data_IF_635657597171
#
_entry.id   IF_635657597171
#
_cell.length_a   1.000
_cell.length_b   1.000
_cell.length_c   1.000
_cell.angle_alpha   90.00
_cell.angle_beta   90.00
_cell.angle_gamma   90.00
#
_symmetry.space_group_name_H-M   'P 1'
#
loop_
_entity.id
_entity.type
_entity.pdbx_description
1 polymer ?
#
# COMPACT_ATOMS: atom_id res chain seq x y z
N UNK A 1 7.34 21.28 -0.19
CA UNK A 1 6.54 20.38 0.67
C UNK A 1 5.68 19.46 -0.10
N UNK A 2 5.76 18.10 0.06
CA UNK A 2 5.31 16.89 -0.81
C UNK A 2 3.62 17.06 -0.49
N UNK A 3 2.99 16.30 -1.38
CA UNK A 3 1.78 16.52 -1.16
C UNK A 3 1.67 15.03 -1.29
N UNK A 4 1.10 14.23 -0.85
CA UNK A 4 0.63 12.69 -1.00
C UNK A 4 -0.88 12.09 -0.91
N UNK A 5 -1.22 11.38 -1.44
CA UNK A 5 -2.30 10.96 -1.54
C UNK A 5 -2.53 9.54 -0.88
N UNK A 6 -3.32 8.68 -0.44
CA UNK A 6 -3.86 7.43 -0.29
C UNK A 6 -4.75 6.94 -1.73
N UNK A 7 -3.90 6.04 -1.77
CA UNK A 7 -4.02 5.64 -3.52
C UNK A 7 -5.19 4.59 -3.25
N UNK A 8 -6.08 4.55 -2.36
CA UNK A 8 -7.65 3.61 -2.29
C UNK A 8 -8.74 4.55 -1.86
N UNK A 9 -9.20 4.43 -3.06
CA UNK A 9 -10.57 5.24 -3.09
C UNK A 9 -12.13 4.71 -2.45
N UNK A 10 -12.61 5.27 -2.78
CA UNK A 10 -14.15 4.86 -2.01
C UNK A 10 -14.86 4.16 -3.20
N UNK A 11 -14.63 4.74 -4.07
CA UNK A 11 -15.32 4.50 -5.27
C UNK A 11 -14.38 3.83 -6.78
N UNK A 12 -14.73 2.73 -7.09
CA UNK A 12 -14.25 1.82 -7.86
C UNK A 12 -13.62 2.11 -9.00
N UNK A 13 -12.29 2.38 -9.22
CA UNK A 13 -11.72 2.49 -10.41
C UNK A 13 -10.34 1.68 -10.27
N UNK A 14 -10.02 1.09 -12.25
CA UNK A 14 -9.30 0.69 -11.99
C UNK A 14 -7.82 0.88 -11.43
N UNK A 15 -6.72 0.63 -10.62
CA UNK A 15 -5.90 1.20 -9.79
C UNK A 15 -4.89 2.26 -10.85
N UNK A 16 -4.41 1.62 -12.07
CA UNK A 16 -3.45 2.70 -12.91
C UNK A 16 -4.59 3.48 -13.33
N UNK A 17 -5.45 4.03 -13.44
CA UNK A 17 -6.68 5.21 -13.60
C UNK A 17 -6.08 5.89 -12.41
N UNK A 18 -6.37 5.21 -11.30
CA UNK A 18 -6.69 5.93 -9.49
C UNK A 18 -4.82 6.66 -9.47
N UNK A 19 -4.09 5.95 -10.37
CA UNK A 19 -2.18 6.64 -10.24
C UNK A 19 -2.65 7.75 -10.88
N UNK A 20 -2.92 7.65 -12.08
CA UNK A 20 -2.77 8.73 -12.85
C UNK A 20 -3.54 10.17 -12.91
N UNK A 21 -5.00 10.09 -11.94
CA UNK A 21 -5.62 10.92 -11.12
C UNK A 21 -5.25 11.54 -10.49
N UNK A 22 -4.18 10.95 -9.73
CA UNK A 22 -3.67 11.43 -8.60
C UNK A 22 -2.09 12.73 -8.99
N UNK A 23 -1.71 11.86 -9.88
CA UNK A 23 -0.78 12.19 -10.79
C UNK A 23 -0.89 13.64 -11.31
N UNK A 24 -1.84 13.97 -12.20
CA UNK A 24 -2.78 14.61 -12.92
C UNK A 24 -2.64 16.23 -11.79
N UNK A 25 -3.48 15.74 -10.84
CA UNK A 25 -3.60 16.73 -9.51
C UNK A 25 -2.81 17.24 -9.09
N UNK A 26 -1.84 17.44 -9.22
CA UNK A 26 -0.51 17.91 -8.74
C UNK A 26 -0.01 17.07 -7.50
N UNK A 27 0.26 15.76 -7.44
CA UNK A 27 0.25 15.33 -5.97
C UNK A 27 1.42 14.82 -6.71
N UNK A 28 3.01 14.69 -5.80
CA UNK A 28 4.08 13.99 -5.07
C UNK A 28 4.37 12.76 -5.04
N UNK A 29 3.33 12.18 -4.37
CA UNK A 29 3.58 11.02 -4.32
C UNK A 29 2.00 10.00 -3.19
N UNK A 30 1.97 8.94 -3.36
CA UNK A 30 0.83 7.80 -2.58
C UNK A 30 1.44 7.28 -1.43
N UNK A 31 0.46 7.19 -0.66
CA UNK A 31 0.28 6.12 0.31
C UNK A 31 -0.40 5.01 -0.22
N UNK A 32 -0.09 3.76 0.05
CA UNK A 32 -0.33 2.31 -0.69
C UNK A 32 -0.86 1.53 0.37
N UNK A 33 -2.36 0.92 0.38
CA UNK A 33 -2.44 -0.11 1.54
C UNK A 33 -2.03 -1.60 0.92
N UNK A 34 -1.46 -2.39 1.64
CA UNK A 34 -0.66 -3.37 1.51
C UNK A 34 -1.80 -4.46 1.38
N UNK A 35 -1.33 -5.13 -0.08
CA UNK A 35 -2.90 -6.25 -0.71
C UNK A 35 -1.78 -7.67 -0.95
N UNK A 36 -2.44 -8.80 -0.99
CA UNK A 36 -1.30 -10.24 -1.52
C UNK A 36 -1.53 -9.68 -2.88
N UNK A 37 -0.38 -10.08 -3.82
CA UNK A 37 -0.88 -10.53 -4.69
C UNK A 37 -0.41 -9.43 -6.12
N UNK A 38 -0.50 -8.02 -5.59
CA UNK A 38 -0.53 -7.18 -6.68
C UNK A 38 0.68 -6.08 -6.28
N UNK A 39 1.57 -6.40 -5.05
CA UNK A 39 2.03 -5.49 -4.45
C UNK A 39 3.17 -5.16 -5.46
N UNK A 40 4.34 -6.10 -6.35
CA UNK A 40 4.96 -5.33 -6.79
C UNK A 40 4.17 -4.55 -8.09
N UNK A 41 3.36 -4.62 -8.75
CA UNK A 41 2.54 -4.54 -9.84
C UNK A 41 2.19 -3.43 -9.74
N UNK A 42 1.57 -2.98 -8.19
CA UNK A 42 1.13 -1.59 -7.93
C UNK A 42 2.37 -0.52 -7.89
N UNK A 43 3.31 -1.31 -7.50
CA UNK A 43 4.55 -0.16 -7.06
C UNK A 43 5.52 0.40 -8.41
N UNK A 44 5.20 -0.53 -9.41
CA UNK A 44 5.59 -0.22 -10.43
C UNK A 44 4.96 0.77 -11.30
N UNK A 45 4.12 0.59 -11.01
CA UNK A 45 2.97 1.21 -11.49
C UNK A 45 2.93 3.04 -11.60
N UNK A 46 3.37 3.17 -10.00
CA UNK A 46 3.35 4.27 -9.01
C UNK A 46 4.74 4.88 -10.05
N UNK A 47 6.10 4.27 -9.86
CA UNK A 47 7.08 4.34 -10.36
C UNK A 47 6.70 4.65 -11.55
N UNK A 48 6.30 4.34 -12.32
CA UNK A 48 6.44 4.56 -14.36
C UNK A 48 5.50 6.18 -14.12
N UNK A 49 4.65 6.38 -13.10
CA UNK A 49 3.92 7.90 -13.43
C UNK A 49 4.99 8.77 -12.18
N UNK A 50 5.94 8.29 -12.05
CA UNK A 50 6.94 9.36 -11.67
C UNK A 50 6.56 9.98 -10.31
N UNK A 51 5.60 9.23 -9.48
CA UNK A 51 5.42 9.58 -8.00
C UNK A 51 5.91 8.95 -7.12
N UNK A 52 5.90 9.38 -6.08
CA UNK A 52 7.09 8.67 -4.62
C UNK A 52 5.92 7.66 -4.02
N UNK A 53 6.39 6.69 -3.39
CA UNK A 53 5.93 6.02 -2.27
C UNK A 53 6.16 6.43 -1.07
N UNK A 54 5.15 7.12 -0.42
CA UNK A 54 5.33 7.64 1.17
C UNK A 54 5.60 7.00 2.20
N UNK A 55 4.01 5.72 2.07
CA UNK A 55 4.43 4.80 2.93
C UNK A 55 3.41 3.60 2.35
N UNK A 56 3.54 2.43 3.07
CA UNK A 56 2.38 1.81 3.07
C UNK A 56 2.02 0.87 4.11
N UNK A 57 0.21 1.29 4.10
CA UNK A 57 -0.40 0.87 5.30
C UNK A 57 -0.44 -0.59 5.62
N UNK A 58 -0.45 -0.97 6.51
CA UNK A 58 -0.43 -2.49 6.81
C UNK A 58 -2.16 -2.84 6.63
N UNK A 59 -2.60 -4.31 6.48
CA UNK A 59 -3.61 -4.59 6.56
C UNK A 59 -4.69 -4.04 7.64
N UNK A 60 -5.91 -3.83 7.51
CA UNK A 60 -6.50 -3.93 8.94
C UNK A 60 -7.27 -4.85 8.97
N UNK A 61 -7.39 -5.94 8.37
CA UNK A 61 -8.19 -7.24 8.76
C UNK A 61 -7.48 -7.87 9.53
N UNK A 62 -8.39 -8.41 10.88
CA UNK A 62 -8.21 -9.26 11.49
C UNK A 62 -6.76 -8.55 12.39
N UNK A 63 -5.90 -7.06 12.62
CA UNK A 63 -5.01 -6.74 12.95
C UNK A 63 -5.14 -6.77 14.78
N UNK A 64 -6.38 -7.38 14.78
CA UNK A 64 -6.87 -7.62 16.85
C UNK A 64 -6.39 -9.15 17.32
N UNK A 65 -5.96 -9.48 16.15
CA UNK A 65 -6.14 -11.15 16.48
C UNK A 65 -4.55 -11.23 16.94
N UNK A 66 -3.55 -10.10 16.77
CA UNK A 66 -2.02 -9.97 17.81
C UNK A 66 -2.48 -9.60 19.10
N UNK A 67 -3.99 -9.55 19.75
CA UNK A 67 -3.65 -9.51 21.24
C UNK A 67 -3.38 -10.38 21.64
N UNK A 68 -3.46 -11.87 20.89
CA UNK A 68 -3.56 -13.20 21.51
C UNK A 68 -2.69 -14.42 20.91
N UNK A 69 -2.61 -14.74 21.13
CA UNK A 69 -1.46 -16.21 21.34
C UNK A 69 -2.70 -16.96 20.68
N UNK A 70 -2.56 -17.16 18.91
CA UNK A 70 -3.03 -18.34 18.03
C UNK A 70 -2.66 -18.34 17.16
N UNK A 71 -3.11 -19.38 16.32
CA UNK A 71 -2.80 -19.47 14.84
C UNK A 71 -2.96 -18.22 13.81
N UNK A 72 -4.12 -17.74 14.32
CA UNK A 72 -4.48 -16.47 13.72
C UNK A 72 -3.17 -15.01 14.05
N UNK A 73 -2.75 -15.17 15.14
CA UNK A 73 -2.43 -13.86 15.22
C UNK A 73 -0.75 -14.57 14.83
N UNK A 74 -0.50 -15.73 14.33
CA UNK A 74 0.38 -16.11 13.63
C UNK A 74 0.72 -15.30 12.13
N UNK A 75 -0.45 -16.03 11.84
CA UNK A 75 -0.91 -15.30 10.44
C UNK A 75 -0.55 -14.14 9.93
N UNK A 76 -1.31 -12.92 11.06
CA UNK A 76 -0.96 -11.45 10.90
C UNK A 76 0.22 -11.33 11.21
N UNK A 77 0.76 -11.40 11.90
CA UNK A 77 2.15 -11.27 12.39
C UNK A 77 3.17 -11.61 11.10
N UNK A 78 2.77 -12.78 10.73
CA UNK A 78 3.60 -12.74 9.07
C UNK A 78 3.31 -12.36 8.00
N UNK A 79 1.77 -11.87 7.77
CA UNK A 79 1.68 -10.85 7.01
C UNK A 79 2.32 -9.46 7.26
N UNK A 80 2.48 -8.85 8.58
CA UNK A 80 3.27 -7.78 9.05
C UNK A 80 4.30 -7.37 8.62
N UNK A 81 5.10 -8.68 9.23
CA UNK A 81 6.57 -8.95 8.20
C UNK A 81 6.52 -8.66 6.86
N UNK A 82 5.66 -9.62 5.99
CA UNK A 82 6.23 -9.21 4.67
C UNK A 82 5.79 -7.67 4.47
N UNK A 83 4.69 -7.20 4.96
CA UNK A 83 4.86 -5.47 4.30
C UNK A 83 5.84 -5.02 4.34
N UNK A 84 6.71 -5.21 5.85
CA UNK A 84 7.59 -4.48 6.42
C UNK A 84 8.88 -5.15 5.03
N UNK A 85 8.86 -6.36 5.27
CA UNK A 85 10.00 -6.69 3.90
C UNK A 85 10.23 -5.70 2.69
N UNK A 86 8.56 -5.94 2.00
CA UNK A 86 8.11 -5.35 0.93
C UNK A 86 8.45 -3.99 0.51
N UNK A 87 8.11 -3.40 1.60
CA UNK A 87 8.31 -1.65 2.35
C UNK A 87 10.17 -1.30 1.81
N UNK A 88 10.80 -1.86 2.29
CA UNK A 88 12.20 -2.28 2.26
C UNK A 88 12.88 -2.47 0.96
N UNK A 89 12.46 -3.29 0.39
CA UNK A 89 12.72 -3.81 -0.61
C UNK A 89 12.30 -2.40 -2.40
N UNK A 90 11.12 -1.73 -1.86
CA UNK A 90 10.38 -0.96 -2.73
C UNK A 90 10.69 0.67 -2.88
N UNK A 91 11.47 0.83 -1.38
CA UNK A 91 11.98 2.44 -0.68
C UNK A 91 12.96 2.91 -1.61
#
# INVERSE_FOLDING_TARGET
>A
MKRCMFADFTFKIPFEERIRLIKENGFDGVMLGFSDGLKYTQYNIVRNFGLEIENVHSQFDRMNALWTICQESEYILQRTLECVRVCGETA
#
